data_IF_950993847941
#
_entry.id   IF_950993847941
#
_cell.length_a   1.000
_cell.length_b   1.000
_cell.length_c   1.000
_cell.angle_alpha   90.00
_cell.angle_beta   90.00
_cell.angle_gamma   90.00
#
_symmetry.space_group_name_H-M   'P 1'
#
loop_
_entity.id
_entity.type
_entity.pdbx_description
1 polymer ?
#
# COMPACT_ATOMS: atom_id res chain seq x y z
N UNK A 1 -3.45 7.10 8.67
CA UNK A 1 -2.40 7.76 8.06
C UNK A 1 -1.81 8.89 8.01
N UNK A 2 -0.72 9.58 8.60
CA UNK A 2 -0.15 10.39 8.57
C UNK A 2 0.58 11.10 7.13
N UNK A 3 0.26 11.86 6.40
CA UNK A 3 1.17 12.41 5.48
C UNK A 3 1.85 13.24 5.33
N UNK A 4 3.29 13.42 5.03
CA UNK A 4 3.79 14.32 5.29
C UNK A 4 5.29 14.30 4.55
N UNK A 5 5.61 15.73 3.88
CA UNK A 5 6.97 15.54 3.32
C UNK A 5 7.76 15.67 4.26
N UNK A 6 8.80 14.27 3.84
CA UNK A 6 9.48 13.95 4.26
C UNK A 6 9.29 13.04 6.01
N UNK A 7 10.21 12.89 6.57
CA UNK A 7 9.85 12.11 8.01
C UNK A 7 9.27 12.66 8.63
N UNK A 8 8.27 12.03 9.36
CA UNK A 8 7.85 12.83 10.40
C UNK A 8 8.44 13.36 11.71
N UNK A 9 8.01 14.71 12.26
CA UNK A 9 8.54 14.85 13.47
C UNK A 9 8.65 14.15 14.66
N UNK A 10 9.68 13.81 15.08
CA UNK A 10 9.99 13.19 16.00
C UNK A 10 9.59 11.34 15.93
N UNK A 11 9.62 10.86 14.70
CA UNK A 11 9.92 10.00 14.21
C UNK A 11 11.10 8.75 14.81
N UNK A 12 10.99 7.66 15.25
CA UNK A 12 11.85 6.98 16.23
C UNK A 12 12.41 5.71 15.60
N UNK A 13 13.20 5.23 14.41
CA UNK A 13 13.20 4.88 13.44
C UNK A 13 13.06 2.81 14.47
N UNK A 14 13.82 3.42 16.10
CA UNK A 14 14.29 2.27 16.78
C UNK A 14 12.90 1.59 17.15
N UNK A 15 11.65 2.13 17.31
CA UNK A 15 10.62 2.19 18.03
C UNK A 15 9.92 0.64 17.02
N UNK A 16 10.46 0.53 16.06
CA UNK A 16 9.88 -0.13 14.93
C UNK A 16 10.82 -1.43 14.75
N UNK A 17 10.84 -2.88 14.90
CA UNK A 17 11.43 -3.84 14.13
C UNK A 17 11.45 -3.66 12.58
N UNK A 18 10.84 -3.59 12.12
CA UNK A 18 11.45 -3.14 10.06
C UNK A 18 10.40 -2.20 9.92
N UNK A 19 11.26 -1.10 9.11
CA UNK A 19 10.87 -0.07 8.10
C UNK A 19 10.50 -0.54 6.56
N UNK A 20 9.72 -0.03 6.03
CA UNK A 20 9.46 -0.51 4.96
C UNK A 20 9.34 0.68 4.17
N UNK A 21 10.05 0.99 2.78
CA UNK A 21 10.40 1.85 2.27
C UNK A 21 9.64 2.01 1.25
N UNK A 22 7.95 2.58 0.32
CA UNK A 22 6.98 2.91 -0.35
C UNK A 22 6.04 1.62 0.27
N UNK A 23 4.87 2.42 0.20
CA UNK A 23 3.42 2.01 0.16
C UNK A 23 2.56 1.66 -1.20
N UNK A 24 3.19 0.98 -2.29
CA UNK A 24 2.92 0.17 -3.24
C UNK A 24 2.22 -0.99 -3.02
N UNK A 25 2.06 -2.06 -3.84
CA UNK A 25 1.88 -3.29 -3.77
C UNK A 25 2.42 -4.40 -2.91
N UNK A 26 3.86 -3.81 -3.52
CA UNK A 26 5.63 -4.81 -3.05
C UNK A 26 5.53 -4.71 -1.45
N UNK A 27 5.58 -3.47 -0.96
CA UNK A 27 5.58 -2.48 0.41
C UNK A 27 4.40 -2.94 1.19
N UNK A 28 3.33 -2.78 1.24
CA UNK A 28 2.34 -3.11 1.34
C UNK A 28 2.14 -4.67 1.76
N UNK A 29 1.86 -5.32 0.89
CA UNK A 29 1.88 -6.44 1.06
C UNK A 29 3.19 -7.12 2.30
N UNK A 30 4.32 -6.68 1.89
CA UNK A 30 5.57 -7.04 2.79
C UNK A 30 5.43 -6.50 4.22
N UNK A 31 4.91 -5.29 4.52
CA UNK A 31 4.43 -4.89 5.70
C UNK A 31 3.23 -5.27 6.66
N UNK A 32 2.37 -5.86 5.75
CA UNK A 32 1.15 -6.90 6.22
C UNK A 32 1.84 -8.63 6.56
N UNK A 33 2.34 -8.88 5.85
CA UNK A 33 2.99 -10.65 5.99
C UNK A 33 3.79 -9.95 7.43
N UNK A 34 4.73 -9.27 7.16
CA UNK A 34 5.87 -9.27 8.64
C UNK A 34 4.94 -9.02 9.92
N UNK A 35 3.67 -7.98 10.16
CA UNK A 35 3.19 -7.53 10.95
C UNK A 35 2.42 -9.17 11.35
N UNK A 36 1.72 -9.51 10.23
CA UNK A 36 0.66 -10.61 11.01
C UNK A 36 0.84 -11.98 11.23
N UNK A 37 2.21 -12.41 10.10
CA UNK A 37 3.27 -13.63 10.35
C UNK A 37 3.80 -13.85 11.74
N UNK A 38 4.75 -12.83 11.59
CA UNK A 38 6.03 -12.85 12.10
C UNK A 38 5.86 -11.97 13.58
N UNK A 39 4.48 -11.11 13.55
CA UNK A 39 4.24 -10.10 14.93
C UNK A 39 5.11 -8.49 14.98
N UNK A 40 5.99 -8.44 13.76
CA UNK A 40 6.90 -7.31 13.33
C UNK A 40 6.34 -5.81 13.40
N UNK A 41 6.28 -5.24 14.50
CA UNK A 41 6.12 -3.45 14.12
C UNK A 41 6.61 -2.99 13.55
N UNK A 42 5.91 -3.11 12.15
CA UNK A 42 6.64 -1.76 10.81
C UNK A 42 5.89 -0.82 10.45
N UNK A 43 7.08 0.11 10.05
CA UNK A 43 6.53 1.39 9.61
C UNK A 43 6.65 1.27 8.51
N UNK A 44 5.65 2.12 7.89
CA UNK A 44 5.41 1.85 6.07
C UNK A 44 5.85 3.60 6.19
N UNK A 45 7.06 3.77 5.40
CA UNK A 45 7.40 5.32 4.68
C UNK A 45 7.39 5.30 3.37
N UNK A 46 6.23 6.51 2.98
CA UNK A 46 5.96 6.91 1.26
C UNK A 46 6.31 8.30 1.09
N UNK A 47 6.62 8.52 -0.03
CA UNK A 47 7.19 9.84 -0.71
C UNK A 47 6.36 10.08 -1.00
N UNK A 48 5.31 9.34 -1.53
CA UNK A 48 4.24 10.50 -2.39
C UNK A 48 3.23 11.20 -1.59
N UNK A 49 2.08 11.75 -1.40
CA UNK A 49 1.16 11.98 -1.13
C UNK A 49 0.06 11.43 -0.64
N UNK A 50 -0.10 9.97 -0.70
CA UNK A 50 -0.49 8.51 -1.12
C UNK A 50 -0.13 7.40 -1.14
N UNK A 51 -1.10 6.31 -0.67
CA UNK A 51 -0.62 5.31 -0.53
C UNK A 51 -1.09 4.66 -2.19
N UNK A 52 -0.38 3.10 -2.11
CA UNK A 52 -1.08 2.17 -3.33
C UNK A 52 0.08 2.25 -4.77
N UNK A 53 0.86 3.25 -4.27
CA UNK A 53 1.89 3.25 -5.66
C UNK A 53 1.34 3.91 -7.22
N UNK A 54 2.05 2.96 -7.93
CA UNK A 54 1.18 3.15 -9.60
C UNK A 54 -0.11 2.70 -9.82
N UNK A 55 -0.64 2.14 -8.31
CA UNK A 55 -1.82 1.59 -8.84
C UNK A 55 -3.11 2.54 -8.00
N UNK A 56 -2.28 3.83 -7.54
CA UNK A 56 -3.51 5.02 -6.89
C UNK A 56 -4.38 5.29 -8.04
N UNK A 57 -5.71 4.89 -7.68
CA UNK A 57 -6.81 5.64 -8.33
C UNK A 57 -7.29 7.17 -7.33
N UNK A 58 -7.72 7.79 -8.23
CA UNK A 58 -8.42 8.95 -7.33
C UNK A 58 -9.57 9.67 -8.70
N UNK A 59 -10.45 10.24 -8.00
CA UNK A 59 -11.75 11.11 -9.02
C UNK A 59 -10.82 12.39 -9.45
N UNK A 60 -11.53 12.52 -10.37
CA UNK A 60 -10.93 13.92 -11.30
C UNK A 60 -11.90 15.01 -10.66
N UNK A 61 -12.15 16.84 -11.25
CA UNK A 61 -12.34 17.74 -11.46
C UNK A 61 -13.99 16.90 -11.57
N UNK A 62 -14.08 16.13 -12.56
CA UNK A 62 -15.88 15.31 -12.66
C UNK A 62 -16.67 14.99 -11.61
N UNK A 63 -15.25 14.09 -10.93
CA UNK A 63 -15.96 13.67 -10.04
C UNK A 63 -15.77 11.84 -10.65
N UNK A 64 -15.15 11.42 -11.65
CA UNK A 64 -14.92 10.72 -12.70
C UNK A 64 -13.90 9.68 -11.75
N UNK A 65 -13.59 8.54 -11.57
CA UNK A 65 -12.55 7.38 -10.91
C UNK A 65 -11.49 7.40 -11.93
N UNK A 66 -10.09 7.71 -12.12
CA UNK A 66 -9.44 7.74 -13.04
C UNK A 66 -8.63 6.71 -12.32
N UNK A 67 -7.22 6.05 -13.60
CA UNK A 67 -5.97 5.63 -12.97
C UNK A 67 -5.15 7.01 -13.51
N UNK A 68 -4.52 6.89 -12.07
CA UNK A 68 -3.03 8.00 -12.11
C UNK A 68 -2.39 8.21 -12.79
N UNK A 69 -1.94 6.52 -13.07
CA UNK A 69 -0.53 6.30 -13.52
C UNK A 69 -0.54 5.33 -14.20
N UNK A 70 -1.77 5.47 -15.22
CA UNK A 70 -2.17 4.56 -16.21
C UNK A 70 -3.10 3.09 -15.63
N UNK A 71 -3.54 2.92 -17.11
CA UNK A 71 -4.72 1.55 -16.79
C UNK A 71 -3.75 0.11 -16.17
N UNK A 72 -4.14 0.08 -14.89
CA UNK A 72 -3.95 -1.57 -14.38
C UNK A 72 -4.92 -2.24 -13.88
N UNK A 73 -4.80 -3.76 -14.63
CA UNK A 73 -5.91 -4.57 -14.20
C UNK A 73 -5.11 -5.80 -13.45
N UNK A 74 -6.05 -6.21 -12.50
CA UNK A 74 -5.64 -7.32 -11.61
C UNK A 74 -5.66 -8.37 -12.42
N UNK A 75 -4.79 -9.48 -12.39
CA UNK A 75 -5.14 -10.75 -13.15
C UNK A 75 -4.12 -11.60 -12.79
N UNK A 76 -4.08 -13.07 -12.67
CA UNK A 76 -3.29 -13.79 -11.51
C UNK A 76 -4.48 -15.14 -11.78
N UNK A 77 -3.33 -16.37 -11.50
CA UNK A 77 -3.66 -17.99 -11.72
C UNK A 77 -3.56 -18.47 -10.43
N UNK A 78 -2.62 -17.37 -9.42
CA UNK A 78 -2.11 -18.10 -8.37
C UNK A 78 -3.12 -18.32 -7.36
N UNK A 79 -3.96 -18.78 -7.02
CA UNK A 79 -4.70 -18.84 -5.70
C UNK A 79 -4.77 -18.48 -4.50
N UNK A 80 -2.98 -18.72 -3.88
CA UNK A 80 -2.50 -18.24 -2.81
C UNK A 80 -2.62 -16.37 -2.61
N UNK A 81 -2.12 -15.98 -4.13
CA UNK A 81 -2.20 -14.39 -4.43
C UNK A 81 -3.69 -14.09 -4.38
N UNK A 82 -4.77 -15.33 -5.26
CA UNK A 82 -6.42 -14.24 -5.10
C UNK A 82 -6.73 -14.16 -3.77
N UNK A 83 -6.82 -15.55 -3.17
CA UNK A 83 -7.31 -15.47 -1.31
C UNK A 83 -6.47 -14.41 -0.63
N UNK A 84 -5.35 -14.16 -0.53
CA UNK A 84 -4.74 -13.18 -0.15
C UNK A 84 -5.45 -11.59 0.01
N UNK A 85 -5.43 -11.58 -1.39
CA UNK A 85 -5.99 -10.18 -1.75
C UNK A 85 -7.34 -9.87 -1.79
N UNK A 86 -8.39 -10.97 -1.95
CA UNK A 86 -9.54 -11.08 -1.70
C UNK A 86 -10.15 -10.90 -0.27
N UNK A 87 -9.15 -10.94 0.73
CA UNK A 87 -9.19 -10.13 1.89
C UNK A 87 -9.40 -8.97 2.52
N UNK A 88 -9.13 -8.11 1.60
CA UNK A 88 -9.33 -6.57 1.54
C UNK A 88 -9.58 -5.89 0.15
N UNK A 89 -10.63 -6.30 -0.47
CA UNK A 89 -11.41 -6.23 -1.75
C UNK A 89 -12.30 -6.84 -2.31
N UNK A 90 -13.66 -6.55 -2.51
CA UNK A 90 -14.38 -7.24 -3.43
C UNK A 90 -13.82 -6.95 -5.10
N UNK A 91 -13.62 -8.01 -5.78
CA UNK A 91 -13.36 -7.83 -7.28
C UNK A 91 -14.80 -7.31 -8.20
N UNK A 92 -14.56 -6.33 -9.45
CA UNK A 92 -15.39 -6.19 -9.85
C UNK A 92 -15.50 -6.95 -11.17
N UNK A 93 -15.67 -7.20 -12.21
CA UNK A 93 -15.27 -7.87 -14.04
C UNK A 93 -15.52 -6.58 -14.24
#
# INVERSE_FOLDING_TARGET
MQITSGLPEGFNAGAYDMIVVGAGYAGAVCARRLAETIGYRVAVLERRSHIAGNAYDCADEAGILIHEYGPHIYHTFNERVHNFLSRFTKWTD
#
